data_IF_680949112383
#
_entry.id   IF_680949112383
#
_cell.length_a   1.000
_cell.length_b   1.000
_cell.length_c   1.000
_cell.angle_alpha   90.00
_cell.angle_beta   90.00
_cell.angle_gamma   90.00
#
_symmetry.space_group_name_H-M   'P 1'
#
loop_
_entity.id
_entity.type
_entity.pdbx_description
1 polymer ?
#
# COMPACT_ATOMS: atom_id res chain seq x y z
N UNK A 1 36.39 -20.60 27.49
CA UNK A 1 36.52 -19.26 26.68
C UNK A 1 35.78 -19.92 25.57
N UNK A 2 33.94 -19.33 25.72
CA UNK A 2 33.09 -19.33 24.97
C UNK A 2 32.97 -18.76 24.30
N UNK A 3 33.39 -19.65 22.44
CA UNK A 3 32.96 -18.75 21.31
C UNK A 3 31.69 -18.72 20.97
N UNK A 4 30.63 -17.59 20.99
CA UNK A 4 29.49 -16.73 20.65
C UNK A 4 29.83 -16.88 18.97
N UNK A 5 29.67 -18.07 18.47
CA UNK A 5 29.24 -17.63 17.27
C UNK A 5 28.04 -16.92 17.09
N UNK A 6 28.19 -15.88 16.15
CA UNK A 6 27.15 -14.40 16.05
C UNK A 6 26.92 -15.20 14.47
N UNK A 7 26.12 -15.91 14.30
CA UNK A 7 25.59 -16.06 12.79
C UNK A 7 24.84 -14.65 12.63
N UNK A 8 25.51 -14.04 11.22
CA UNK A 8 25.07 -13.05 10.70
C UNK A 8 23.46 -13.55 10.04
N UNK A 9 22.50 -13.18 10.25
CA UNK A 9 21.58 -13.73 9.46
C UNK A 9 21.05 -13.23 8.60
N UNK A 10 21.17 -13.99 7.47
CA UNK A 10 21.47 -13.69 6.07
C UNK A 10 20.08 -12.44 5.24
N UNK A 11 20.55 -11.73 4.85
CA UNK A 11 19.73 -10.29 4.67
C UNK A 11 18.61 -10.87 3.68
N UNK A 12 17.14 -10.40 4.15
CA UNK A 12 16.67 -11.35 3.24
C UNK A 12 16.01 -9.97 2.11
N UNK A 13 16.40 -10.37 1.11
CA UNK A 13 15.54 -9.00 0.09
C UNK A 13 14.36 -9.08 -0.48
N UNK A 14 13.55 -8.97 0.37
CA UNK A 14 11.82 -8.79 0.54
C UNK A 14 11.18 -8.17 -0.57
N UNK A 15 11.91 -6.97 -0.61
CA UNK A 15 11.46 -6.01 -1.89
C UNK A 15 11.99 -5.93 -3.31
N UNK A 16 12.40 -6.86 -3.09
CA UNK A 16 13.60 -7.48 -4.26
C UNK A 16 12.43 -7.30 -5.52
N UNK A 17 12.92 -6.95 -7.08
CA UNK A 17 11.51 -6.40 -8.05
C UNK A 17 10.18 -5.92 -7.52
N UNK A 18 10.10 -5.72 -6.28
CA UNK A 18 8.67 -5.03 -6.39
C UNK A 18 7.92 -3.94 -6.82
N UNK A 19 6.96 -3.62 -7.66
CA UNK A 19 6.17 -2.51 -7.77
C UNK A 19 5.70 -1.84 -6.83
N UNK A 20 5.91 -0.65 -5.84
CA UNK A 20 4.80 -0.81 -4.90
C UNK A 20 4.10 0.50 -5.38
N UNK A 21 2.98 0.15 -5.24
CA UNK A 21 1.79 0.79 -5.50
C UNK A 21 1.26 1.69 -4.40
N UNK A 22 1.43 0.85 -3.08
CA UNK A 22 0.90 1.98 -2.30
C UNK A 22 1.88 2.99 -1.54
N UNK A 23 1.90 4.40 -1.89
CA UNK A 23 2.68 5.30 -1.07
C UNK A 23 2.65 6.47 -0.96
N UNK A 24 3.28 7.49 -0.67
CA UNK A 24 3.00 8.76 -0.41
C UNK A 24 3.79 9.71 -1.31
N UNK A 25 5.06 9.31 -2.12
CA UNK A 25 6.05 10.23 -2.61
C UNK A 25 5.95 11.17 -3.27
N UNK A 26 4.64 11.77 -3.35
CA UNK A 26 4.60 12.96 -4.46
C UNK A 26 4.75 14.14 -3.49
N UNK A 27 5.00 14.96 -3.63
CA UNK A 27 5.54 15.91 -2.65
C UNK A 27 4.51 16.59 -2.70
N UNK A 28 4.24 17.56 -1.06
CA UNK A 28 3.17 18.40 -0.87
C UNK A 28 1.84 18.44 -1.04
N UNK A 29 1.19 17.35 -1.49
CA UNK A 29 -0.01 17.03 -1.79
C UNK A 29 -1.18 16.31 -0.69
N UNK A 30 -0.28 16.00 0.13
CA UNK A 30 -1.00 15.10 1.62
C UNK A 30 0.05 14.82 2.72
N UNK A 31 0.08 14.30 3.50
CA UNK A 31 0.95 13.71 4.68
C UNK A 31 1.97 12.94 4.48
N UNK A 32 2.16 12.62 3.38
CA UNK A 32 3.33 12.09 2.59
C UNK A 32 4.52 12.99 2.78
N UNK A 33 5.84 12.92 1.51
CA UNK A 33 6.58 13.95 1.26
C UNK A 33 5.96 15.12 0.89
N UNK A 34 7.35 16.29 1.85
CA UNK A 34 6.68 17.24 2.17
C UNK A 34 7.68 18.55 0.90
N UNK A 35 8.43 17.60 0.04
CA UNK A 35 9.62 18.53 -1.28
C UNK A 35 10.17 17.52 -1.82
N UNK A 36 10.27 18.13 -3.09
CA UNK A 36 10.98 17.29 -4.11
C UNK A 36 12.26 16.41 -2.97
N UNK A 37 12.98 17.32 -2.83
CA UNK A 37 14.15 16.88 -2.11
C UNK A 37 14.00 15.38 -1.04
N UNK A 38 12.48 15.22 -0.56
CA UNK A 38 12.32 14.18 0.84
C UNK A 38 11.87 13.08 -0.20
N UNK A 39 11.20 13.61 -1.29
CA UNK A 39 10.78 12.22 -2.39
C UNK A 39 11.77 11.65 -3.05
N UNK A 40 12.89 12.66 -3.62
CA UNK A 40 14.14 11.93 -4.11
C UNK A 40 15.14 11.05 -2.96
N UNK A 41 14.90 11.57 -1.95
CA UNK A 41 15.55 10.75 -0.57
C UNK A 41 15.11 9.03 -0.37
N UNK A 42 13.46 9.55 -0.42
CA UNK A 42 13.06 8.64 -0.20
C UNK A 42 13.42 7.25 -1.92
N UNK A 43 13.15 7.60 -2.83
CA UNK A 43 13.79 6.84 -3.74
C UNK A 43 14.95 6.20 -3.49
N UNK A 44 15.96 7.01 -3.42
CA UNK A 44 17.03 6.13 -2.36
C UNK A 44 17.28 5.23 -2.01
N UNK A 45 16.14 5.40 -0.98
CA UNK A 45 15.68 4.34 0.44
C UNK A 45 15.25 3.16 -0.72
N UNK A 46 14.50 3.17 -1.39
CA UNK A 46 13.38 2.20 -2.21
C UNK A 46 14.44 1.36 -3.26
N UNK A 47 15.51 2.08 -3.81
CA UNK A 47 16.48 1.95 -4.60
C UNK A 47 17.44 0.54 -3.25
N UNK A 48 17.75 1.01 -2.19
CA UNK A 48 18.37 -0.13 -0.86
C UNK A 48 17.57 -1.29 -0.88
N UNK A 49 16.40 -0.78 -0.78
CA UNK A 49 15.73 -1.89 -0.52
C UNK A 49 15.57 -2.85 -1.84
N UNK A 50 16.03 -2.92 -2.67
CA UNK A 50 15.68 -3.40 -4.02
C UNK A 50 14.64 -3.11 -4.69
N UNK A 51 13.46 -2.56 -4.18
CA UNK A 51 12.59 -2.14 -4.98
C UNK A 51 12.44 -1.62 -6.61
N UNK A 52 11.67 -2.09 -7.72
CA UNK A 52 11.58 -1.89 -9.00
C UNK A 52 11.64 -0.37 -9.39
N UNK A 53 10.06 -0.36 -8.68
CA UNK A 53 9.35 0.89 -9.74
C UNK A 53 8.47 1.06 -8.21
N UNK A 54 7.58 2.01 -8.60
CA UNK A 54 6.43 3.19 -7.96
C UNK A 54 5.10 3.04 -8.47
N UNK A 55 4.15 3.37 -7.96
CA UNK A 55 3.17 3.87 -8.18
C UNK A 55 2.75 4.82 -7.35
N UNK A 56 2.37 6.42 -7.17
CA UNK A 56 2.30 6.82 -6.03
C UNK A 56 0.48 6.98 -5.86
N UNK A 57 0.55 6.62 -4.80
CA UNK A 57 -1.15 6.80 -5.06
C UNK A 57 -1.13 7.98 -3.23
N UNK A 58 -1.50 9.21 -3.44
CA UNK A 58 -1.09 10.01 -2.57
C UNK A 58 -2.86 9.74 -2.15
N UNK A 59 -3.39 10.69 -0.75
CA UNK A 59 -4.86 10.60 0.12
C UNK A 59 -5.44 11.55 -1.42
N UNK A 60 -7.15 10.93 -1.63
CA UNK A 60 -8.45 11.74 -1.94
C UNK A 60 -8.95 11.88 -0.82
N UNK A 61 -8.87 12.60 0.11
CA UNK A 61 -9.84 12.78 1.18
C UNK A 61 -10.78 14.40 1.04
N UNK A 62 -12.18 14.74 1.20
CA UNK A 62 -12.56 16.14 0.56
C UNK A 62 -12.45 16.90 1.53
N UNK A 63 -12.26 16.73 2.83
CA UNK A 63 -12.04 17.69 4.05
C UNK A 63 -10.65 17.89 4.33
N UNK A 64 -9.33 17.41 4.23
CA UNK A 64 -8.42 16.84 4.59
C UNK A 64 -7.37 16.89 3.85
N UNK A 65 -7.47 16.18 2.49
CA UNK A 65 -6.93 16.28 1.53
C UNK A 65 -7.38 15.80 0.33
N UNK A 66 -7.61 17.42 -0.06
CA UNK A 66 -8.51 17.33 -1.62
C UNK A 66 -8.26 17.62 -2.80
N UNK A 67 -7.41 16.65 -3.09
CA UNK A 67 -6.59 15.84 -4.10
C UNK A 67 -7.85 15.56 -5.38
N UNK A 68 -7.47 16.19 -6.38
CA UNK A 68 -7.86 15.68 -7.78
C UNK A 68 -7.07 14.97 -8.45
N UNK A 69 -7.73 14.48 -9.72
CA UNK A 69 -6.61 13.94 -10.68
C UNK A 69 -5.57 14.99 -11.38
N UNK A 70 -5.75 16.19 -11.05
CA UNK A 70 -4.66 17.48 -11.88
C UNK A 70 -3.96 17.62 -11.20
N UNK A 71 -4.24 17.83 -9.95
CA UNK A 71 -3.21 18.31 -8.68
C UNK A 71 -2.35 17.09 -8.76
N UNK A 72 -3.29 15.57 -8.29
CA UNK A 72 -1.86 14.23 -8.47
C UNK A 72 -1.05 14.07 -9.69
N UNK A 73 -1.54 14.93 -10.50
CA UNK A 73 -0.99 15.03 -11.99
C UNK A 73 0.24 15.98 -12.13
N UNK A 74 -0.33 16.45 -12.08
CA UNK A 74 0.51 18.19 -11.96
C UNK A 74 1.97 17.89 -10.79
N UNK A 75 1.59 16.94 -9.72
CA UNK A 75 2.38 16.99 -8.86
C UNK A 75 3.50 15.70 -8.73
N UNK A 76 2.68 14.53 -9.90
CA UNK A 76 3.99 13.90 -10.40
C UNK A 76 4.74 14.22 -11.65
N UNK A 77 4.13 15.13 -12.42
CA UNK A 77 5.11 15.76 -13.37
C UNK A 77 6.02 16.68 -13.23
N UNK A 78 5.86 17.15 -11.75
CA UNK A 78 6.98 17.98 -11.38
C UNK A 78 8.37 17.29 -10.71
N UNK A 79 7.70 16.11 -10.20
CA UNK A 79 8.62 14.93 -9.37
C UNK A 79 9.18 13.92 -10.58
N UNK A 80 8.49 13.57 -11.26
CA UNK A 80 9.40 12.17 -12.08
C UNK A 80 10.18 12.95 -13.24
N UNK A 81 10.65 14.20 -13.76
CA UNK A 81 11.77 14.20 -14.48
C UNK A 81 12.64 14.62 -13.54
N UNK A 82 13.02 14.71 -12.65
CA UNK A 82 14.03 14.97 -11.29
C UNK A 82 14.31 13.48 -10.53
N UNK A 83 13.37 12.86 -10.76
CA UNK A 83 13.54 11.35 -10.36
C UNK A 83 14.04 10.67 -11.96
N UNK A 84 14.30 10.95 -12.84
CA UNK A 84 14.78 9.80 -14.02
C UNK A 84 16.54 9.49 -13.88
N UNK A 85 17.26 10.21 -13.15
CA UNK A 85 18.64 9.09 -12.88
C UNK A 85 18.21 8.17 -11.75
N UNK A 86 17.67 8.31 -10.86
CA UNK A 86 17.11 7.55 -9.84
C UNK A 86 16.79 5.90 -10.48
N UNK A 87 17.20 5.08 -9.85
CA UNK A 87 17.44 3.26 -10.48
C UNK A 87 16.02 2.30 -10.10
N UNK A 88 15.06 3.03 -8.81
CA UNK A 88 13.44 2.83 -9.04
C UNK A 88 12.97 3.81 -10.05
N UNK A 89 12.42 3.46 -10.88
CA UNK A 89 11.33 4.07 -11.76
C UNK A 89 10.15 4.64 -10.93
N UNK A 90 9.44 5.46 -11.65
CA UNK A 90 8.29 6.18 -11.32
C UNK A 90 7.69 5.61 -12.33
N UNK A 91 6.40 4.61 -12.13
CA UNK A 91 5.73 4.08 -13.44
C UNK A 91 4.27 4.98 -13.99
N UNK A 92 4.13 5.76 -12.30
CA UNK A 92 2.84 6.48 -12.92
C UNK A 92 2.15 6.85 -11.32
N UNK A 93 0.68 7.34 -11.57
CA UNK A 93 -0.05 7.57 -10.28
C UNK A 93 -1.06 6.76 -10.15
N UNK A 94 -1.79 6.95 -8.77
CA UNK A 94 -3.15 6.22 -8.96
C UNK A 94 -3.25 7.27 -7.48
N UNK A 95 -4.39 7.18 -6.86
CA UNK A 95 -4.70 7.22 -5.35
C UNK A 95 -5.21 6.39 -4.29
N UNK A 96 -4.70 6.99 -2.85
CA UNK A 96 -5.85 6.46 -2.02
C UNK A 96 -6.74 7.03 -1.40
N UNK A 97 -8.27 6.19 -1.99
CA UNK A 97 -9.65 6.70 -1.76
C UNK A 97 -9.81 6.70 -0.18
N UNK A 98 -10.31 7.59 0.71
CA UNK A 98 -10.91 7.30 1.99
C UNK A 98 -12.48 7.11 1.25
N UNK A 99 -12.98 5.74 1.88
CA UNK A 99 -14.65 5.24 2.02
C UNK A 99 -15.07 6.47 2.56
N UNK A 100 -15.88 7.39 2.19
CA UNK A 100 -17.07 8.44 2.72
C UNK A 100 -17.99 8.50 1.82
N UNK A 101 -18.94 9.56 2.20
CA UNK A 101 -19.85 9.78 1.10
C UNK A 101 -19.49 10.52 0.29
N UNK A 102 -18.94 11.05 -0.33
CA UNK A 102 -18.17 11.75 -1.05
C UNK A 102 -17.45 10.55 -2.49
N UNK A 103 -16.50 9.76 -1.61
CA UNK A 103 -16.51 8.86 -2.80
C UNK A 103 -17.75 7.75 -3.37
N UNK A 104 -18.96 7.73 -2.60
CA UNK A 104 -19.93 6.69 -3.06
C UNK A 104 -20.67 7.94 -3.69
N UNK A 105 -20.17 9.28 -3.68
CA UNK A 105 -21.29 10.03 -4.67
C UNK A 105 -20.59 10.16 -6.24
N UNK A 106 -19.17 10.15 -5.93
CA UNK A 106 -18.34 10.10 -7.27
C UNK A 106 -18.49 8.67 -7.97
N UNK A 107 -18.72 7.83 -7.44
CA UNK A 107 -19.10 6.77 -8.26
C UNK A 107 -20.65 6.49 -8.49
N UNK A 108 -21.51 6.87 -8.12
CA UNK A 108 -22.75 7.34 -8.49
C UNK A 108 -22.90 8.35 -9.42
N UNK A 109 -21.65 9.20 -9.70
CA UNK A 109 -22.00 10.25 -10.65
C UNK A 109 -21.05 9.55 -11.67
N UNK A 110 -20.51 8.57 -11.99
CA UNK A 110 -19.54 8.34 -12.52
C UNK A 110 -18.28 8.71 -13.29
N UNK A 111 -17.89 8.71 -11.72
CA UNK A 111 -16.80 9.71 -11.65
C UNK A 111 -15.62 8.98 -12.02
N UNK A 112 -14.44 9.25 -12.98
CA UNK A 112 -13.32 8.18 -13.13
C UNK A 112 -12.46 8.17 -12.05
N UNK A 113 -12.69 6.99 -11.79
CA UNK A 113 -11.24 6.70 -10.48
C UNK A 113 -9.72 6.26 -11.19
N UNK A 114 -8.55 7.37 -10.53
CA UNK A 114 -7.24 6.96 -10.31
C UNK A 114 -7.12 5.23 -10.13
N UNK A 115 -6.65 4.70 -10.99
CA UNK A 115 -6.26 3.21 -10.85
C UNK A 115 -4.43 2.73 -10.39
N UNK A 116 -4.52 2.53 -9.55
CA UNK A 116 -3.40 1.82 -9.62
C UNK A 116 -2.62 0.66 -10.72
N UNK A 117 -3.46 0.13 -11.19
CA UNK A 117 -3.28 -0.96 -12.49
C UNK A 117 -4.88 -1.52 -13.59
N UNK A 118 -4.78 -1.51 -14.15
CA UNK A 118 -6.01 -1.84 -15.06
C UNK A 118 -7.14 -1.49 -14.31
N UNK A 119 -8.24 -1.76 -14.12
CA UNK A 119 -9.84 -1.17 -12.67
C UNK A 119 -9.28 -1.45 -11.73
N UNK A 120 -7.88 -1.58 -10.94
CA UNK A 120 -7.66 -2.14 -9.41
C UNK A 120 -7.62 -0.51 -8.78
N UNK A 121 -8.61 -0.31 -7.64
CA UNK A 121 -8.74 0.67 -6.99
C UNK A 121 -8.57 0.83 -5.56
N UNK A 122 -7.37 1.63 -5.05
CA UNK A 122 -6.78 1.61 -3.58
C UNK A 122 -7.82 2.75 -2.70
N UNK A 123 -8.22 1.58 -2.13
CA UNK A 123 -9.03 2.28 -0.86
C UNK A 123 -8.82 2.13 0.63
N UNK A 124 -9.04 2.89 1.56
CA UNK A 124 -8.89 2.85 2.83
C UNK A 124 -10.31 3.67 3.21
N UNK A 125 -10.65 2.92 4.70
CA UNK A 125 -11.55 3.20 5.57
C UNK A 125 -11.08 4.17 6.90
N UNK A 126 -12.00 4.82 7.65
CA UNK A 126 -11.51 5.65 8.71
C UNK A 126 -11.30 4.58 9.93
N UNK A 127 -10.23 4.59 10.68
CA UNK A 127 -9.32 3.63 11.69
C UNK A 127 -10.34 3.19 12.78
N UNK A 128 -11.12 4.31 13.28
CA UNK A 128 -12.74 4.12 13.91
C UNK A 128 -13.70 4.21 13.06
N UNK A 129 -14.51 3.38 12.43
CA UNK A 129 -15.57 3.38 11.64
C UNK A 129 -16.30 1.82 11.57
N UNK A 130 -17.40 1.57 11.09
CA UNK A 130 -18.28 0.71 10.67
C UNK A 130 -18.21 0.41 9.33
N UNK A 131 -18.21 -0.74 9.45
CA UNK A 131 -17.88 -1.82 7.53
C UNK A 131 -18.91 -1.73 7.00
N UNK A 132 -20.34 -0.87 6.95
CA UNK A 132 -21.50 -0.66 6.11
C UNK A 132 -20.93 -0.14 5.59
N UNK A 133 -20.50 1.02 5.02
CA UNK A 133 -20.42 2.34 4.16
C UNK A 133 -19.54 1.26 3.18
N UNK A 134 -18.23 0.39 3.45
CA UNK A 134 -17.74 -0.32 2.98
C UNK A 134 -18.28 -1.14 2.28
N UNK A 135 -18.84 -1.92 2.33
CA UNK A 135 -20.12 -3.24 1.87
C UNK A 135 -21.08 -2.26 0.70
N UNK A 136 -21.20 -0.71 0.78
CA UNK A 136 -22.21 0.11 0.12
C UNK A 136 -20.80 -0.18 -0.91
N UNK A 137 -19.79 0.64 -0.91
CA UNK A 137 -18.68 1.12 -1.60
C UNK A 137 -18.64 -0.35 -2.54
N UNK A 138 -18.23 -1.25 -1.74
CA UNK A 138 -17.43 -2.49 -2.78
C UNK A 138 -18.47 -2.59 -3.86
N UNK A 139 -20.09 -2.83 -3.41
CA UNK A 139 -20.74 -3.29 -4.21
C UNK A 139 -21.20 -1.75 -5.51
N UNK A 140 -21.20 -0.72 -5.20
CA UNK A 140 -20.73 0.41 -6.16
C UNK A 140 -19.47 0.25 -7.11
N UNK A 141 -18.52 -0.32 -6.85
CA UNK A 141 -17.14 -0.50 -7.44
C UNK A 141 -17.40 -1.35 -8.31
N UNK A 142 -18.03 -2.07 -8.27
CA UNK A 142 -18.04 -3.30 -8.79
C UNK A 142 -19.33 -2.96 -10.20
N UNK A 143 -20.31 -2.47 -9.44
CA UNK A 143 -21.37 -2.08 -10.62
C UNK A 143 -20.49 -1.59 -11.16
N UNK A 144 -19.72 -0.14 -11.39
CA UNK A 144 -18.89 0.51 -11.71
C UNK A 144 -17.57 -0.15 -12.76
N UNK A 145 -17.50 -1.59 -12.38
CA UNK A 145 -16.19 -2.28 -13.44
C UNK A 145 -14.99 -1.48 -12.58
N UNK A 146 -14.93 -1.52 -11.33
CA UNK A 146 -14.13 -1.24 -10.34
C UNK A 146 -13.54 -2.31 -9.71
N UNK A 147 -12.32 -2.84 -9.49
CA UNK A 147 -11.93 -3.84 -8.17
C UNK A 147 -11.48 -2.79 -6.70
N UNK A 148 -11.60 -3.67 -5.83
CA UNK A 148 -11.48 -2.68 -4.64
C UNK A 148 -9.94 -3.11 -4.11
N UNK A 149 -8.93 -2.57 -3.80
CA UNK A 149 -7.97 -3.06 -2.73
C UNK A 149 -8.48 -2.50 -1.87
N UNK A 150 -8.38 -2.70 -0.84
CA UNK A 150 -8.65 -3.12 0.65
C UNK A 150 -7.05 -2.38 0.92
N UNK A 151 -6.93 -1.02 1.69
CA UNK A 151 -5.23 -0.94 1.87
C UNK A 151 -5.09 -1.56 2.95
N UNK A 152 -4.20 -1.86 3.91
CA UNK A 152 -3.81 -2.49 5.47
C UNK A 152 -5.15 -3.05 6.01
N UNK A 153 -5.82 -3.50 6.19
CA UNK A 153 -7.11 -4.29 6.51
C UNK A 153 -6.74 -4.48 8.34
N UNK A 154 -5.26 -4.77 8.75
CA UNK A 154 -4.58 -5.28 9.74
C UNK A 154 -4.91 -4.00 10.80
N UNK A 155 -5.14 -3.35 10.31
CA UNK A 155 -4.92 -1.72 11.13
C UNK A 155 -6.52 -1.28 11.55
N UNK A 156 -7.18 -1.91 10.69
CA UNK A 156 -8.63 -1.25 11.24
C UNK A 156 -9.46 -1.97 12.69
N UNK A 157 -9.76 -1.74 13.52
CA UNK A 157 -10.24 -1.73 14.65
C UNK A 157 -11.80 -2.54 14.41
N UNK A 158 -12.69 -2.81 13.17
CA UNK A 158 -13.64 -2.96 12.68
C UNK A 158 -13.65 -4.52 12.66
N UNK A 159 -11.96 -4.46 12.01
CA UNK A 159 -12.00 -5.95 11.38
C UNK A 159 -10.74 -7.00 12.41
N UNK A 160 -11.81 -7.63 12.53
CA UNK A 160 -10.82 -8.51 13.91
C UNK A 160 -10.61 -10.28 13.74
N UNK A 161 -11.22 -10.87 12.90
CA UNK A 161 -10.87 -12.13 12.61
C UNK A 161 -10.91 -12.24 11.02
N UNK A 162 -10.10 -13.42 10.84
CA UNK A 162 -9.94 -14.45 8.99
C UNK A 162 -11.36 -14.04 8.56
N UNK A 163 -12.62 -14.21 9.23
CA UNK A 163 -13.68 -14.25 8.77
C UNK A 163 -14.22 -13.04 7.89
N UNK A 164 -13.73 -12.08 8.83
CA UNK A 164 -14.50 -10.41 8.36
C UNK A 164 -13.61 -10.08 7.06
N UNK A 165 -12.30 -10.42 6.75
CA UNK A 165 -12.10 -10.69 5.74
C UNK A 165 -12.48 -10.97 4.83
N UNK A 166 -12.62 -12.70 4.86
CA UNK A 166 -13.39 -13.44 3.84
C UNK A 166 -14.54 -12.99 3.64
N UNK A 167 -15.43 -12.54 4.29
CA UNK A 167 -16.77 -12.14 3.59
C UNK A 167 -16.45 -10.65 2.45
N UNK A 168 -15.42 -9.95 3.50
CA UNK A 168 -15.33 -8.74 2.68
C UNK A 168 -14.67 -9.35 0.80
N UNK A 169 -13.84 -10.14 0.81
CA UNK A 169 -13.21 -10.80 -0.16
C UNK A 169 -14.09 -11.67 -1.34
N UNK A 170 -15.49 -12.20 -0.40
CA UNK A 170 -16.51 -12.48 -1.27
C UNK A 170 -17.44 -11.41 -1.62
N UNK A 171 -17.45 -10.27 -1.31
CA UNK A 171 -17.82 -9.38 -2.14
C UNK A 171 -16.68 -8.65 -2.96
N UNK A 172 -15.47 -9.27 -3.66
CA UNK A 172 -14.80 -8.74 -4.43
C UNK A 172 -13.91 -7.64 -3.90
N UNK A 173 -13.46 -7.21 -2.56
CA UNK A 173 -12.55 -6.81 -2.85
C UNK A 173 -11.24 -7.87 -2.40
N UNK A 174 -10.05 -6.98 -2.67
CA UNK A 174 -8.35 -7.71 -2.63
C UNK A 174 -7.78 -7.09 -1.34
N UNK A 175 -7.12 -7.18 -0.49
CA UNK A 175 -6.58 -7.19 0.91
C UNK A 175 -5.02 -6.71 -0.12
N UNK A 176 -4.73 -5.67 0.55
CA UNK A 176 -2.80 -5.26 0.72
C UNK A 176 -2.90 -5.05 2.18
N UNK A 177 -1.47 -5.87 2.36
CA UNK A 177 -0.75 -6.12 3.78
C UNK A 177 0.03 -4.48 3.38
N UNK A 178 -0.10 -3.83 4.57
CA UNK A 178 0.92 -2.93 4.82
C UNK A 178 2.76 -3.94 5.39
N UNK A 179 3.61 -3.69 4.84
CA UNK A 179 4.74 -4.05 5.00
C UNK A 179 5.48 -3.55 6.78
N UNK A 180 5.08 -1.81 6.85
CA UNK A 180 5.09 -1.83 8.47
C UNK A 180 4.81 -2.31 9.32
N UNK A 181 3.63 -3.01 9.12
CA UNK A 181 2.80 -3.91 10.03
C UNK A 181 3.37 -4.75 10.92
N UNK A 182 4.19 -5.76 9.85
CA UNK A 182 5.10 -6.89 10.32
C UNK A 182 5.74 -6.80 11.42
N UNK A 183 6.64 -5.67 10.80
CA UNK A 183 7.46 -4.91 12.51
C UNK A 183 6.79 -4.50 13.35
N UNK A 184 5.97 -4.13 13.65
CA UNK A 184 5.08 -3.23 14.70
C UNK A 184 4.88 -2.13 14.53
N UNK A 185 5.02 -1.36 13.72
CA UNK A 185 4.73 0.27 13.27
C UNK A 185 3.58 0.62 13.80
N UNK A 186 2.18 -0.04 13.75
CA UNK A 186 1.41 0.07 13.59
C UNK A 186 0.57 -0.78 15.76
N UNK A 187 1.56 -1.23 16.35
CA UNK A 187 1.46 -1.76 17.72
C UNK A 187 1.32 -3.38 17.30
N UNK A 188 1.38 -3.99 18.16
CA UNK A 188 1.15 -5.12 19.01
C UNK A 188 0.15 -5.92 17.87
N UNK A 189 -1.07 -5.71 18.00
CA UNK A 189 -2.71 -5.77 17.39
C UNK A 189 -2.33 -5.92 15.74
N UNK A 190 -2.01 -4.68 15.29
CA UNK A 190 -2.06 -4.84 13.86
C UNK A 190 -0.60 -5.72 13.05
N UNK A 191 0.23 -5.93 14.18
CA UNK A 191 1.34 -7.13 13.82
C UNK A 191 1.02 -8.08 13.96
N UNK A 192 0.19 -8.90 14.63
CA UNK A 192 -0.49 -9.92 14.65
C UNK A 192 -1.14 -10.22 13.90
N UNK A 193 -2.59 -9.61 13.86
CA UNK A 193 -3.18 -9.35 12.49
C UNK A 193 -2.40 -10.05 11.30
N UNK A 194 -1.50 -9.12 11.03
CA UNK A 194 -0.70 -9.01 9.49
C UNK A 194 0.37 -10.47 9.66
N UNK A 195 0.73 -10.94 10.61
CA UNK A 195 1.37 -11.94 10.72
C UNK A 195 0.68 -12.99 10.53
N UNK A 196 -0.44 -13.20 11.15
CA UNK A 196 -1.36 -14.44 11.15
C UNK A 196 -1.81 -14.65 9.50
N UNK A 197 -2.83 -13.13 9.00
CA UNK A 197 -3.02 -13.19 8.20
C UNK A 197 -2.39 -13.27 6.76
N UNK A 198 -0.97 -13.22 6.61
CA UNK A 198 -0.14 -13.52 5.60
C UNK A 198 0.06 -14.68 5.50
N UNK A 199 0.33 -15.67 6.68
CA UNK A 199 0.54 -17.03 6.70
C UNK A 199 -0.59 -17.96 6.78
N UNK A 200 -1.83 -17.21 6.43
CA UNK A 200 -3.11 -17.87 6.65
C UNK A 200 -3.61 -17.61 4.52
N UNK A 201 -2.70 -16.79 4.00
CA UNK A 201 -3.13 -16.51 2.60
C UNK A 201 -4.20 -15.34 1.93
N UNK A 202 -4.37 -14.57 3.55
CA UNK A 202 -5.16 -13.70 3.10
C UNK A 202 -5.39 -12.35 2.75
N UNK A 203 -3.74 -12.27 1.45
CA UNK A 203 -3.42 -11.28 0.82
C UNK A 203 -3.02 -11.41 -0.34
N UNK A 204 -3.37 -10.46 -1.13
CA UNK A 204 -3.51 -10.47 -2.58
C UNK A 204 -2.44 -10.13 -2.96
N UNK A 205 -1.77 -8.21 -2.09
CA UNK A 205 -0.67 -7.21 -2.50
C UNK A 205 -0.21 -7.25 -1.08
N UNK A 206 1.43 -6.70 -1.44
CA UNK A 206 1.46 -5.86 -0.29
C UNK A 206 2.12 -4.45 -0.84
N UNK A 207 2.03 -3.63 0.35
CA UNK A 207 2.70 -2.26 -0.18
C UNK A 207 3.12 -1.48 1.09
N UNK A 208 4.18 -0.42 0.93
CA UNK A 208 4.79 0.00 1.75
C UNK A 208 4.14 0.95 3.13
N UNK A 209 3.39 1.89 2.15
CA UNK A 209 2.70 3.09 2.57
C UNK A 209 3.25 4.15 3.17
N UNK A 210 4.13 4.13 2.26
CA UNK A 210 5.10 4.83 3.09
C UNK A 210 5.11 6.16 2.96
N UNK A 211 5.29 7.27 4.27
CA UNK A 211 5.05 8.62 4.11
C UNK A 211 6.53 9.45 3.65
N UNK A 212 7.55 8.67 4.70
CA UNK A 212 8.59 9.36 5.12
C UNK A 212 9.66 8.34 4.77
N UNK A 213 11.36 8.84 5.01
CA UNK A 213 12.15 8.11 4.91
C UNK A 213 12.52 7.38 5.88
N UNK A 214 11.78 8.07 7.46
CA UNK A 214 12.10 6.75 7.92
C UNK A 214 11.42 5.80 8.38
N UNK A 215 9.94 6.11 7.78
CA UNK A 215 9.35 4.56 7.63
C UNK A 215 9.71 3.60 6.38
N UNK A 216 10.54 4.14 5.49
CA UNK A 216 11.26 3.26 4.36
C UNK A 216 12.62 2.73 4.95
N UNK A 217 13.21 3.42 6.27
CA UNK A 217 14.48 2.78 6.89
C UNK A 217 14.08 2.02 7.90
N UNK A 218 12.76 1.36 8.31
CA UNK A 218 12.68 0.68 9.07
C UNK A 218 12.48 -0.33 8.05
N UNK A 219 11.71 -0.22 7.73
CA UNK A 219 11.49 -1.99 6.35
C UNK A 219 13.10 -2.57 6.23
N UNK A 220 14.13 -1.72 5.80
CA UNK A 220 15.22 -2.88 6.21
C UNK A 220 15.54 -3.81 7.32
N UNK A 221 15.09 -3.18 8.45
CA UNK A 221 15.08 -4.15 9.33
C UNK A 221 14.07 -5.19 9.87
N UNK A 222 13.15 -5.32 8.51
CA UNK A 222 12.15 -6.11 8.11
C UNK A 222 12.72 -7.07 8.09
N UNK A 223 12.60 -8.44 9.42
CA UNK A 223 13.03 -9.91 9.23
C UNK A 223 11.99 -10.64 9.15
N UNK A 224 11.17 -11.60 8.63
CA UNK A 224 10.49 -12.65 8.28
C UNK A 224 11.06 -13.97 8.88
N UNK A 225 10.04 -14.89 9.56
CA UNK A 225 10.38 -16.42 9.91
C UNK A 225 9.97 -16.95 8.69
N UNK A 226 10.66 -18.37 8.30
CA UNK A 226 10.75 -19.72 7.70
C UNK A 226 8.90 -19.24 6.65
N UNK A 227 7.95 -19.19 7.69
CA UNK A 227 6.60 -19.94 7.44
C UNK A 227 5.84 -17.84 6.86
N UNK A 228 6.71 -16.94 7.18
CA UNK A 228 6.19 -15.49 6.89
C UNK A 228 7.04 -15.37 5.77
N UNK A 229 8.24 -15.60 5.24
CA UNK A 229 8.69 -15.55 4.37
C UNK A 229 8.68 -16.23 3.20
N UNK A 230 7.87 -17.15 3.47
CA UNK A 230 7.29 -18.04 1.95
C UNK A 230 5.90 -17.66 1.44
N UNK A 231 5.17 -17.25 2.62
CA UNK A 231 4.12 -16.63 2.12
C UNK A 231 3.86 -14.91 1.59
N UNK A 232 4.53 -14.06 2.12
CA UNK A 232 5.13 -13.22 1.66
C UNK A 232 5.82 -13.51 0.16
N UNK A 233 6.93 -14.16 -0.15
CA UNK A 233 7.09 -14.46 -1.62
C UNK A 233 5.85 -14.38 -3.00
N UNK A 234 5.01 -15.50 -1.74
CA UNK A 234 3.97 -15.81 -3.12
C UNK A 234 2.48 -14.64 -2.87
N UNK A 235 2.76 -13.94 -2.26
CA UNK A 235 2.29 -12.21 -2.53
C UNK A 235 2.60 -11.70 -3.39
N UNK A 236 4.00 -11.64 -3.48
CA UNK A 236 4.83 -11.04 -4.24
C UNK A 236 4.91 -11.00 -5.96
N UNK A 237 4.98 -12.46 -5.83
CA UNK A 237 4.84 -13.01 -7.42
C UNK A 237 3.38 -12.89 -7.99
N UNK A 238 2.44 -13.20 -6.87
CA UNK A 238 0.51 -12.62 -7.46
C UNK A 238 0.76 -11.19 -8.07
N UNK A 239 1.31 -10.04 -6.76
CA UNK A 239 1.46 -8.68 -7.35
C UNK A 239 2.37 -8.85 -8.80
N UNK A 240 3.39 -8.90 -8.95
CA UNK A 240 3.97 -9.23 -9.86
C UNK A 240 3.44 -9.67 -11.36
N UNK A 241 2.29 -10.24 -11.43
CA UNK A 241 2.02 -10.86 -12.41
C UNK A 241 1.06 -10.20 -12.87
N UNK A 242 0.31 -9.66 -11.72
CA UNK A 242 -0.82 -8.64 -12.12
C UNK A 242 -0.28 -6.96 -12.35
N UNK A 243 0.79 -6.49 -12.07
CA UNK A 243 1.05 -5.03 -11.75
C UNK A 243 2.05 -4.88 -12.87
N UNK A 244 2.28 -5.98 -13.39
CA UNK A 244 3.55 -5.83 -14.98
C UNK A 244 2.76 -5.75 -16.29
N UNK A 245 0.85 -6.38 -15.91
CA UNK A 245 0.33 -6.33 -17.58
C UNK A 245 -0.71 -4.98 -17.76
#
# INVERSE_FOLDING_TARGET
MSFSFFFKKKKQNLFHNMVDFHNHILPGIDDGSKSIAQSLKMLDIYQDLGVEAVIASPHIYKDLYPNTPESISKSFETLSPKAIQKKVKMKGYAAEYLVDEFFLENLKNNTPLLCCFDRHVLIEIPFIGRLKILEEALFAMQNAGYTAILAHPERYAAIHKTADLENLKIRGAKMQLNALSLNGYYGPEARKKASEWLVKDQYEFVGTDAHNEQQLLKLKSLHLNKKQLAAWRKVCERQAEQVNT
#
